data_IF_603472496061
#
_entry.id   IF_603472496061
#
_cell.length_a   1.000
_cell.length_b   1.000
_cell.length_c   1.000
_cell.angle_alpha   90.00
_cell.angle_beta   90.00
_cell.angle_gamma   90.00
#
_symmetry.space_group_name_H-M   'P 1'
#
loop_
_entity.id
_entity.type
_entity.pdbx_description
1 polymer ?
#
# COMPACT_ATOMS: atom_id res chain seq x y z
N UNK A 1 7.76 16.41 -5.33
CA UNK A 1 7.21 15.02 -4.96
C UNK A 1 6.17 14.93 -5.90
N UNK A 2 6.31 12.85 -5.85
CA UNK A 2 4.74 12.41 -6.42
C UNK A 2 4.29 11.68 -5.81
N UNK A 3 3.23 11.83 -5.53
CA UNK A 3 2.37 10.66 -4.89
C UNK A 3 1.27 9.78 -4.92
N UNK A 4 2.13 8.56 -4.99
CA UNK A 4 1.01 7.35 -5.55
C UNK A 4 0.05 6.72 -4.47
N UNK A 5 -1.21 6.01 -4.94
CA UNK A 5 -2.15 5.67 -4.23
C UNK A 5 -2.20 4.20 -5.20
N UNK A 6 -1.92 3.07 -4.19
CA UNK A 6 -2.00 2.08 -4.81
C UNK A 6 -3.37 1.16 -4.15
N UNK A 7 -4.27 0.76 -5.21
CA UNK A 7 -5.40 0.26 -5.30
C UNK A 7 -5.43 -1.20 -5.57
N UNK A 8 -4.32 -1.70 -4.46
CA UNK A 8 -4.52 -3.39 -4.71
C UNK A 8 -3.86 -4.10 -3.25
N UNK A 9 -3.45 -5.16 -3.32
CA UNK A 9 -3.20 -6.17 -2.26
C UNK A 9 -2.15 -7.02 -2.16
N UNK A 10 -1.77 -7.51 -1.20
CA UNK A 10 -0.80 -8.75 -1.24
C UNK A 10 0.83 -8.11 -1.73
N UNK A 11 0.87 -9.60 -2.49
CA UNK A 11 2.74 -9.56 -3.09
C UNK A 11 2.42 -8.48 -4.29
N UNK A 12 1.76 -7.96 -4.79
CA UNK A 12 2.00 -7.30 -6.03
C UNK A 12 1.73 -5.95 -5.67
N UNK A 13 0.89 -5.57 -4.23
CA UNK A 13 1.21 -4.17 -3.59
C UNK A 13 2.58 -4.29 -3.11
N UNK A 14 2.71 -5.00 -2.85
CA UNK A 14 4.45 -4.92 -2.09
C UNK A 14 5.43 -4.39 -3.15
N UNK A 15 5.07 -5.67 -4.33
CA UNK A 15 6.08 -4.94 -5.30
C UNK A 15 6.01 -3.87 -5.70
N UNK A 16 5.01 -3.08 -6.72
CA UNK A 16 4.73 -1.63 -6.61
C UNK A 16 5.43 -0.78 -5.33
N UNK A 17 4.99 -1.17 -4.29
CA UNK A 17 5.73 -0.02 -3.08
C UNK A 17 7.19 -0.44 -3.18
N UNK A 18 7.89 -0.94 -3.84
CA UNK A 18 9.48 -1.34 -3.40
C UNK A 18 10.07 -0.75 -4.58
N UNK A 19 9.33 -0.71 -5.94
CA UNK A 19 9.91 -0.11 -7.42
C UNK A 19 9.71 1.23 -6.59
N UNK A 20 8.54 1.88 -6.30
CA UNK A 20 8.22 3.23 -6.08
C UNK A 20 9.82 3.88 -5.08
N UNK A 21 9.88 2.82 -4.64
CA UNK A 21 10.81 3.56 -3.32
C UNK A 21 11.97 3.93 -3.99
N UNK A 22 12.71 2.65 -5.00
CA UNK A 22 13.85 2.80 -5.68
C UNK A 22 13.76 4.49 -6.62
N UNK A 23 12.33 4.78 -7.01
CA UNK A 23 12.42 5.99 -7.34
C UNK A 23 12.08 6.93 -6.64
N UNK A 24 11.46 6.90 -5.64
CA UNK A 24 11.88 8.46 -4.55
C UNK A 24 10.17 9.02 -4.70
N UNK A 25 9.48 8.14 -4.83
CA UNK A 25 8.02 8.43 -4.69
C UNK A 25 7.86 7.92 -3.79
N UNK A 26 6.48 8.70 -3.29
CA UNK A 26 6.07 8.23 -1.76
C UNK A 26 4.24 7.50 -2.58
N UNK A 27 4.47 6.31 -1.43
CA UNK A 27 3.18 5.40 -1.97
C UNK A 27 2.05 5.40 -0.74
N UNK A 28 0.70 5.50 -0.95
CA UNK A 28 -0.29 5.10 -0.56
C UNK A 28 -1.24 4.03 -0.28
N UNK A 29 -0.98 3.01 0.52
CA UNK A 29 -1.74 1.58 0.41
C UNK A 29 -3.14 1.99 1.32
N UNK A 30 -4.42 1.31 0.35
CA UNK A 30 -5.47 1.12 1.01
C UNK A 30 -5.18 -0.38 1.45
N UNK A 31 -6.65 -0.89 2.28
CA UNK A 31 -6.51 -2.34 2.73
C UNK A 31 -8.05 -2.32 3.45
N UNK A 32 -8.69 -3.34 4.08
CA UNK A 32 -9.25 -3.80 4.42
C UNK A 32 -8.94 -4.08 6.05
N UNK A 33 -10.20 -4.23 6.43
CA UNK A 33 -9.85 -4.74 8.16
C UNK A 33 -9.07 -6.00 8.29
N UNK A 34 -9.67 -6.81 7.43
CA UNK A 34 -8.65 -8.28 7.25
C UNK A 34 -7.12 -8.30 6.80
N UNK A 35 -6.99 -7.07 6.09
CA UNK A 35 -5.60 -6.73 5.67
C UNK A 35 -4.75 -5.56 6.76
N UNK A 36 -5.22 -5.46 7.77
CA UNK A 36 -4.02 -4.71 8.64
C UNK A 36 -3.76 -4.89 9.18
N UNK A 37 -2.79 -6.40 9.13
CA UNK A 37 -1.64 -6.67 9.58
C UNK A 37 -0.83 -7.22 7.95
N UNK A 38 -1.26 -7.06 6.82
CA UNK A 38 -1.00 -7.41 5.56
C UNK A 38 0.57 -6.60 5.36
N UNK A 39 2.10 -7.58 4.98
CA UNK A 39 2.87 -6.79 4.86
C UNK A 39 3.06 -5.79 3.93
N UNK A 40 2.57 -5.22 2.98
CA UNK A 40 1.61 -4.06 1.83
C UNK A 40 1.37 -3.11 2.93
N UNK A 41 0.87 -3.22 3.38
CA UNK A 41 0.23 -2.20 4.26
C UNK A 41 1.23 -1.48 5.21
N UNK A 42 2.08 -2.26 5.96
CA UNK A 42 3.67 -1.65 6.64
C UNK A 42 4.83 -1.43 5.84
N UNK A 43 4.88 -1.65 4.70
CA UNK A 43 5.59 -1.74 3.79
C UNK A 43 5.77 0.10 3.14
N UNK A 44 4.29 0.36 3.24
CA UNK A 44 4.25 1.93 2.33
C UNK A 44 4.54 3.11 3.31
N UNK A 45 4.47 3.99 2.35
CA UNK A 45 4.56 5.60 3.58
C UNK A 45 3.24 5.67 4.36
N UNK A 46 2.13 5.57 3.43
CA UNK A 46 0.95 6.08 3.90
C UNK A 46 0.22 4.90 4.21
N UNK A 47 -0.56 4.44 5.13
CA UNK A 47 -2.02 3.54 4.53
C UNK A 47 -3.23 4.00 4.96
N UNK A 48 -4.24 3.90 4.39
CA UNK A 48 -5.65 4.03 4.62
C UNK A 48 -6.92 2.68 4.73
N UNK A 49 -7.36 2.93 5.75
CA UNK A 49 -8.54 1.59 5.98
C UNK A 49 -9.80 2.14 5.24
N UNK A 50 -10.08 1.34 4.15
CA UNK A 50 -11.22 0.95 3.67
C UNK A 50 -12.74 0.74 4.21
N UNK A 51 -12.06 0.20 5.65
CA UNK A 51 -13.30 -0.68 6.39
C UNK A 51 -13.36 -2.40 5.63
N UNK A 52 -14.11 -2.48 6.27
CA UNK A 52 -15.01 -3.97 5.90
C UNK A 52 -14.20 -4.49 4.90
N UNK A 53 -13.52 -5.83 4.57
CA UNK A 53 -13.57 -6.23 2.86
C UNK A 53 -15.26 -6.60 2.44
N UNK A 54 -15.40 -6.62 1.34
CA UNK A 54 -16.18 -7.98 1.20
C UNK A 54 -16.10 -9.20 1.93
#
# INVERSE_FOLDING_TARGET
MKRILIANRGEIALRIIRSLREMDIETVAVYSDADQYSPHVNAADFAIALGPGP
#
